data_IF_635958073016
#
_entry.id   IF_635958073016
#
_cell.length_a   1.000
_cell.length_b   1.000
_cell.length_c   1.000
_cell.angle_alpha   90.00
_cell.angle_beta   90.00
_cell.angle_gamma   90.00
#
_symmetry.space_group_name_H-M   'P 1'
#
loop_
_entity.id
_entity.type
_entity.pdbx_description
1 polymer ?
#
# COMPACT_ATOMS: atom_id res chain seq x y z
N UNK A 1 52.52 -26.71 30.43
CA UNK A 1 51.40 -25.69 29.23
C UNK A 1 50.09 -26.05 30.08
N UNK A 2 49.28 -24.72 30.20
CA UNK A 2 48.50 -23.98 30.96
C UNK A 2 46.80 -24.44 30.66
N UNK A 3 45.97 -25.15 31.50
CA UNK A 3 44.99 -25.13 31.89
C UNK A 3 43.85 -24.82 30.88
N UNK A 4 42.65 -26.00 30.01
CA UNK A 4 42.06 -26.78 31.54
C UNK A 4 40.56 -26.10 31.85
N UNK A 5 39.94 -25.96 31.42
CA UNK A 5 38.14 -25.83 31.83
C UNK A 5 37.78 -24.76 31.72
N UNK A 6 36.71 -24.45 31.97
CA UNK A 6 35.12 -24.95 32.37
C UNK A 6 34.12 -23.25 32.38
N UNK A 7 33.24 -23.88 31.84
CA UNK A 7 31.66 -23.68 32.56
C UNK A 7 31.35 -22.31 32.61
N UNK A 8 30.04 -21.69 32.68
CA UNK A 8 28.98 -20.62 32.74
C UNK A 8 29.27 -19.07 32.36
N UNK A 9 28.26 -18.70 32.01
CA UNK A 9 27.27 -18.13 32.13
C UNK A 9 27.03 -17.23 34.11
N UNK A 10 27.72 -16.18 33.19
CA UNK A 10 27.62 -14.76 33.86
C UNK A 10 27.35 -13.33 32.82
N UNK A 11 26.21 -13.09 32.93
CA UNK A 11 25.80 -11.58 32.62
C UNK A 11 25.93 -11.02 33.93
N UNK A 12 26.48 -9.64 34.38
CA UNK A 12 25.98 -8.85 34.11
C UNK A 12 26.89 -7.18 33.56
N UNK A 13 25.56 -6.42 33.63
CA UNK A 13 25.82 -4.80 34.24
C UNK A 13 27.14 -4.16 34.06
N UNK A 14 26.89 -2.78 33.75
CA UNK A 14 27.40 -1.28 34.00
C UNK A 14 28.77 -1.04 33.57
N UNK A 15 28.14 -0.21 33.06
CA UNK A 15 29.33 1.29 32.78
C UNK A 15 28.71 2.35 31.86
N UNK A 16 27.38 3.37 32.21
CA UNK A 16 27.61 4.16 33.34
C UNK A 16 28.95 5.63 32.87
N UNK A 17 28.75 6.61 32.23
CA UNK A 17 29.33 7.61 32.79
C UNK A 17 30.40 7.86 32.11
N UNK A 18 30.64 9.51 31.60
CA UNK A 18 31.23 10.95 31.91
C UNK A 18 32.14 10.86 30.13
N UNK A 19 32.10 11.69 29.70
CA UNK A 19 32.08 13.45 29.67
C UNK A 19 31.57 14.30 28.75
N UNK A 20 30.99 15.28 28.76
CA UNK A 20 31.14 16.23 27.87
C UNK A 20 29.65 17.41 27.79
N UNK A 21 29.21 18.28 28.79
CA UNK A 21 28.68 19.61 28.64
C UNK A 21 29.76 20.69 28.64
N UNK A 22 29.17 21.37 27.56
CA UNK A 22 29.19 22.79 27.94
C UNK A 22 29.76 23.73 26.43
N UNK A 23 28.69 24.49 26.04
CA UNK A 23 28.83 25.61 25.25
C UNK A 23 27.72 26.29 24.60
N UNK A 24 27.05 27.70 25.34
CA UNK A 24 25.59 28.39 25.44
C UNK A 24 26.65 29.32 25.48
N UNK A 25 25.66 30.33 24.30
CA UNK A 25 25.37 31.84 23.87
C UNK A 25 26.26 33.08 23.58
N UNK A 26 26.21 33.75 22.67
CA UNK A 26 26.02 34.92 22.31
C UNK A 26 26.57 35.57 21.13
N UNK A 27 25.48 36.26 20.15
CA UNK A 27 25.11 37.55 19.59
C UNK A 27 24.28 37.04 18.68
N UNK A 28 23.02 37.93 18.36
CA UNK A 28 23.33 39.48 18.44
C UNK A 28 22.64 40.34 17.23
N UNK A 29 21.26 39.78 16.82
CA UNK A 29 20.50 41.73 16.29
C UNK A 29 21.41 42.13 15.02
N UNK A 30 20.28 41.34 13.88
CA UNK A 30 20.04 42.95 13.38
C UNK A 30 18.65 42.36 12.66
N UNK A 31 17.08 43.02 12.87
CA UNK A 31 16.04 43.21 11.91
C UNK A 31 16.18 44.35 10.64
N UNK A 32 15.63 43.46 9.76
CA UNK A 32 14.53 43.85 8.72
C UNK A 32 13.75 42.69 7.81
N UNK A 33 12.44 43.09 7.58
CA UNK A 33 11.51 42.31 6.99
C UNK A 33 10.10 41.75 7.66
N UNK A 34 9.19 42.85 7.64
CA UNK A 34 7.94 42.92 8.36
C UNK A 34 7.17 42.41 7.28
N UNK A 35 6.25 41.10 7.87
CA UNK A 35 4.95 41.47 7.36
C UNK A 35 4.65 40.72 6.06
N UNK A 36 4.30 39.40 6.09
CA UNK A 36 2.86 38.99 5.56
C UNK A 36 2.49 37.26 6.36
N UNK A 37 1.67 37.20 6.62
CA UNK A 37 0.55 36.03 7.18
C UNK A 37 1.35 35.32 8.31
N UNK A 38 1.27 35.74 9.13
CA UNK A 38 0.85 35.22 10.57
C UNK A 38 0.20 36.05 11.71
N UNK A 39 -1.29 36.35 11.40
CA UNK A 39 -2.32 37.08 12.20
C UNK A 39 -3.49 37.10 11.57
N UNK A 40 -3.69 35.98 11.09
CA UNK A 40 -6.06 36.29 11.24
C UNK A 40 -6.68 34.96 11.41
N UNK A 41 -6.74 34.69 12.69
CA UNK A 41 -7.86 33.47 12.94
C UNK A 41 -8.27 33.40 13.99
N UNK A 42 -8.67 34.63 14.97
CA UNK A 42 -9.38 34.57 15.90
C UNK A 42 -10.48 35.99 15.54
N UNK A 43 -11.78 35.37 15.74
CA UNK A 43 -12.54 36.42 15.96
C UNK A 43 -13.67 36.62 14.56
N UNK A 44 -14.71 36.01 14.11
CA UNK A 44 -15.82 35.64 13.91
C UNK A 44 -16.95 34.39 13.21
N UNK A 45 -17.51 34.38 14.01
CA UNK A 45 -19.15 33.85 13.39
C UNK A 45 -19.28 33.16 14.61
N UNK A 46 -20.06 33.83 15.52
CA UNK A 46 -21.17 33.97 16.25
C UNK A 46 -22.42 33.76 15.14
N UNK A 47 -22.77 32.71 15.34
CA UNK A 47 -24.15 32.43 15.02
C UNK A 47 -24.96 31.38 14.72
N UNK A 48 -25.74 30.80 15.43
CA UNK A 48 -26.37 29.71 14.88
C UNK A 48 -26.61 27.84 14.73
N UNK A 49 -25.43 27.20 15.91
CA UNK A 49 -25.80 25.85 15.93
C UNK A 49 -27.35 25.33 16.89
N UNK A 50 -28.25 24.55 16.78
CA UNK A 50 -29.35 24.27 16.94
C UNK A 50 -28.56 22.44 16.92
N UNK A 51 -28.40 21.99 18.15
CA UNK A 51 -27.97 20.27 18.33
C UNK A 51 -28.88 19.37 18.54
N UNK A 52 -29.23 18.43 17.92
CA UNK A 52 -30.08 17.71 17.77
C UNK A 52 -28.98 16.17 18.25
N UNK A 53 -30.05 15.61 20.18
CA UNK A 53 -29.14 15.00 20.65
C UNK A 53 -29.27 13.66 20.41
N UNK A 54 -28.36 12.92 20.73
CA UNK A 54 -28.27 11.06 21.10
C UNK A 54 -27.53 11.21 22.48
N UNK A 55 -28.06 10.88 23.00
CA UNK A 55 -27.65 10.51 24.45
C UNK A 55 -26.93 8.94 24.40
N UNK A 56 -25.65 8.87 25.25
CA UNK A 56 -25.49 7.60 25.81
C UNK A 56 -26.92 7.12 27.40
N UNK A 57 -26.57 6.21 27.13
CA UNK A 57 -27.31 5.08 28.02
C UNK A 57 -26.29 4.83 29.02
N UNK A 58 -25.99 5.66 30.43
CA UNK A 58 -25.10 4.99 31.66
C UNK A 58 -25.85 4.36 32.47
N UNK A 59 -25.25 3.62 33.29
CA UNK A 59 -25.22 2.16 33.81
C UNK A 59 -26.01 2.91 35.53
N UNK A 60 -27.58 2.66 35.98
CA UNK A 60 -28.07 3.16 36.94
C UNK A 60 -28.80 2.16 37.74
N UNK A 61 -27.56 1.84 39.14
CA UNK A 61 -28.20 1.09 40.10
C UNK A 61 -30.04 1.22 40.59
N UNK A 62 -30.72 0.55 41.12
CA UNK A 62 -31.83 0.68 41.82
C UNK A 62 -31.97 1.11 42.74
N UNK A 63 -32.82 2.49 42.77
CA UNK A 63 -33.03 3.21 43.96
C UNK A 63 -34.52 2.78 44.38
N UNK A 64 -34.29 2.69 45.12
CA UNK A 64 -35.77 2.00 46.30
C UNK A 64 -36.53 3.52 46.41
N UNK A 65 -37.81 3.38 45.61
CA UNK A 65 -38.95 4.60 46.13
C UNK A 65 -40.38 3.61 46.69
N UNK A 66 -40.54 4.25 47.89
CA UNK A 66 -41.74 3.54 48.74
C UNK A 66 -42.86 3.85 48.33
N UNK A 67 -43.96 3.27 48.91
CA UNK A 67 -45.41 2.83 48.33
C UNK A 67 -45.99 4.39 48.83
N UNK A 68 -46.75 4.05 47.95
CA UNK A 68 -48.17 4.57 47.66
C UNK A 68 -49.07 3.68 47.45
N UNK A 69 -50.35 3.57 48.80
CA UNK A 69 -50.89 2.29 48.75
C UNK A 69 -52.21 2.62 47.89
N UNK A 70 -52.23 1.69 46.99
CA UNK A 70 -53.24 1.11 46.57
C UNK A 70 -53.48 -0.33 46.86
N UNK A 71 -54.97 -0.46 47.69
CA UNK A 71 -55.30 -1.74 48.34
C UNK A 71 -55.08 -3.23 47.59
N UNK A 72 -53.87 -3.42 47.58
CA UNK A 72 -53.46 -4.43 46.71
C UNK A 72 -53.65 -5.82 47.35
N UNK A 73 -54.71 -6.30 47.00
CA UNK A 73 -55.69 -7.53 47.59
C UNK A 73 -54.26 -8.59 47.11
N UNK A 74 -53.94 -9.52 48.09
CA UNK A 74 -52.95 -10.61 47.51
C UNK A 74 -53.34 -11.14 46.63
N UNK A 75 -53.42 -10.85 45.19
CA UNK A 75 -53.26 -11.86 44.37
C UNK A 75 -52.07 -13.00 44.80
N UNK A 76 -53.05 -14.19 45.66
CA UNK A 76 -52.25 -15.24 45.53
C UNK A 76 -51.90 -15.76 44.02
N UNK A 77 -50.70 -15.95 43.77
CA UNK A 77 -49.86 -16.61 42.72
C UNK A 77 -51.20 -17.73 41.92
N UNK A 78 -51.87 -16.98 41.03
CA UNK A 78 -52.78 -18.09 40.49
C UNK A 78 -51.88 -19.13 40.10
N UNK A 79 -52.24 -20.58 40.19
CA UNK A 79 -51.27 -21.55 39.86
C UNK A 79 -51.54 -21.53 38.44
N UNK A 80 -50.82 -21.20 37.61
CA UNK A 80 -51.44 -21.28 36.18
C UNK A 80 -51.03 -22.85 36.01
N UNK A 81 -52.39 -23.68 36.19
CA UNK A 81 -52.41 -25.16 35.85
C UNK A 81 -52.40 -25.62 34.25
N UNK A 82 -51.18 -25.65 33.65
CA UNK A 82 -50.95 -25.97 32.23
C UNK A 82 -51.38 -27.24 32.15
N UNK A 83 -51.93 -27.57 30.66
CA UNK A 83 -52.75 -28.38 30.59
C UNK A 83 -51.19 -29.62 30.24
N UNK A 84 -50.99 -30.80 30.36
CA UNK A 84 -49.71 -31.65 29.62
C UNK A 84 -49.32 -31.21 28.36
N UNK A 85 -50.25 -31.33 27.78
CA UNK A 85 -50.11 -30.62 25.84
C UNK A 85 -49.35 -29.68 26.18
N UNK A 86 -49.57 -28.65 26.90
CA UNK A 86 -49.15 -27.03 26.65
C UNK A 86 -47.55 -27.04 27.29
N UNK A 87 -47.81 -27.89 28.56
CA UNK A 87 -46.17 -28.27 29.04
C UNK A 87 -45.26 -28.77 27.96
N UNK A 88 -45.60 -30.03 27.65
CA UNK A 88 -44.69 -30.36 26.54
C UNK A 88 -44.65 -29.40 25.15
N UNK A 89 -45.25 -28.68 24.75
CA UNK A 89 -45.71 -27.92 23.53
C UNK A 89 -44.44 -27.00 24.12
N UNK A 90 -44.32 -26.52 25.44
CA UNK A 90 -43.47 -25.48 26.37
C UNK A 90 -42.08 -25.71 25.95
N UNK A 91 -41.55 -26.98 26.08
CA UNK A 91 -40.68 -27.89 26.31
C UNK A 91 -40.07 -28.13 25.41
N UNK A 92 -40.85 -28.57 24.41
CA UNK A 92 -40.30 -28.15 22.74
C UNK A 92 -39.83 -27.21 21.93
N UNK A 93 -40.56 -26.17 22.79
CA UNK A 93 -40.20 -24.71 22.12
C UNK A 93 -38.93 -24.58 22.55
N UNK A 94 -38.61 -24.70 24.10
CA UNK A 94 -37.16 -24.11 24.51
C UNK A 94 -35.88 -25.27 24.19
N UNK A 95 -36.38 -26.40 23.73
CA UNK A 95 -35.00 -27.39 23.28
C UNK A 95 -35.36 -26.73 21.79
N UNK A 96 -36.26 -26.26 21.10
CA UNK A 96 -35.65 -25.48 20.06
C UNK A 96 -35.04 -24.22 19.62
N UNK A 97 -35.67 -23.71 20.53
CA UNK A 97 -34.61 -21.72 21.30
C UNK A 97 -33.62 -22.60 21.31
N UNK A 98 -32.72 -23.35 22.30
CA UNK A 98 -31.73 -23.78 22.63
C UNK A 98 -30.56 -24.34 21.36
N UNK A 99 -31.36 -25.11 20.91
CA UNK A 99 -30.48 -25.49 19.29
C UNK A 99 -30.07 -24.51 18.53
N UNK A 100 -31.42 -23.50 18.36
CA UNK A 100 -31.03 -21.93 17.39
C UNK A 100 -29.86 -21.24 18.15
N UNK A 101 -30.07 -20.64 19.37
CA UNK A 101 -29.15 -20.29 19.94
C UNK A 101 -27.88 -20.38 19.73
N UNK A 102 -27.25 -22.23 20.04
CA UNK A 102 -26.13 -22.87 19.72
C UNK A 102 -25.99 -22.71 18.11
N UNK A 103 -26.88 -22.54 17.17
CA UNK A 103 -26.73 -22.27 15.65
C UNK A 103 -26.17 -21.20 15.55
N UNK A 104 -26.98 -19.99 16.50
CA UNK A 104 -26.27 -18.64 15.89
C UNK A 104 -25.18 -18.50 16.36
N UNK A 105 -24.64 -18.79 17.38
CA UNK A 105 -23.20 -18.82 18.11
C UNK A 105 -22.47 -19.09 17.02
N UNK A 106 -22.89 -20.42 16.49
CA UNK A 106 -21.46 -21.16 15.62
C UNK A 106 -21.52 -20.44 14.57
N UNK A 107 -22.63 -20.01 14.05
CA UNK A 107 -22.71 -19.05 12.51
C UNK A 107 -21.36 -17.53 12.91
N UNK A 108 -21.90 -16.41 13.75
CA UNK A 108 -21.17 -15.56 13.93
C UNK A 108 -20.01 -15.54 14.29
N UNK A 109 -19.49 -17.10 15.06
CA UNK A 109 -17.73 -17.56 15.17
C UNK A 109 -17.36 -17.12 13.23
N UNK A 110 -18.24 -18.01 12.91
CA UNK A 110 -17.97 -18.22 11.42
C UNK A 110 -17.55 -16.67 10.31
N UNK A 111 -18.63 -16.20 11.07
CA UNK A 111 -18.92 -15.01 10.01
C UNK A 111 -17.65 -13.88 10.75
N UNK A 112 -17.53 -13.66 11.75
CA UNK A 112 -16.22 -13.37 12.28
C UNK A 112 -15.00 -13.32 11.70
N UNK A 113 -15.00 -14.81 11.38
CA UNK A 113 -13.26 -15.16 10.75
C UNK A 113 -13.39 -15.02 9.07
N UNK A 114 -15.04 -15.13 8.61
CA UNK A 114 -14.73 -14.71 7.63
C UNK A 114 -14.24 -13.16 6.90
N UNK A 115 -14.69 -12.03 8.16
CA UNK A 115 -14.49 -10.92 8.06
C UNK A 115 -13.15 -11.00 7.51
N UNK A 116 -12.36 -11.33 9.02
CA UNK A 116 -11.07 -10.50 9.25
C UNK A 116 -10.41 -11.44 7.81
N UNK A 117 -10.33 -13.01 7.63
CA UNK A 117 -9.95 -13.28 5.93
C UNK A 117 -9.95 -12.19 5.21
N UNK A 118 -11.65 -11.73 4.64
CA UNK A 118 -11.71 -11.46 3.54
C UNK A 118 -10.44 -9.83 3.49
N UNK A 119 -10.60 -8.98 4.67
CA UNK A 119 -9.78 -8.21 4.84
C UNK A 119 -8.70 -8.21 4.46
N UNK A 120 -7.91 -9.34 5.23
CA UNK A 120 -6.59 -9.89 4.64
C UNK A 120 -6.23 -9.93 3.43
N UNK A 121 -7.82 -10.46 2.46
CA UNK A 121 -7.64 -10.76 1.04
C UNK A 121 -7.63 -9.44 0.46
N UNK A 122 -8.35 -8.66 0.70
CA UNK A 122 -8.59 -7.22 -0.32
C UNK A 122 -7.00 -6.45 0.34
N UNK A 123 -6.49 -6.64 1.41
CA UNK A 123 -5.50 -6.13 1.88
C UNK A 123 -4.28 -6.54 0.78
N UNK A 124 -4.21 -7.60 0.39
CA UNK A 124 -3.49 -8.14 -0.15
C UNK A 124 -3.55 -8.14 -1.70
N UNK A 125 -4.59 -7.89 -1.99
CA UNK A 125 -5.01 -7.38 -3.86
C UNK A 125 -4.67 -6.42 -3.94
N UNK A 126 -4.75 -5.37 -2.76
CA UNK A 126 -4.30 -3.90 -2.88
C UNK A 126 -2.55 -3.81 -3.10
N UNK A 127 -1.69 -4.31 -2.36
CA UNK A 127 -0.58 -4.28 -2.47
C UNK A 127 0.35 -5.39 -3.88
N UNK A 128 -0.74 -6.32 -4.39
CA UNK A 128 -0.40 -6.34 -5.62
C UNK A 128 -0.55 -5.87 -6.65
N UNK A 129 -1.61 -4.96 -6.68
CA UNK A 129 -2.40 -4.21 -7.65
C UNK A 129 -0.92 -2.72 -7.35
N UNK A 130 -0.46 -2.51 -6.57
CA UNK A 130 0.84 -1.36 -6.17
C UNK A 130 1.63 -2.03 -6.60
N UNK A 131 2.36 -3.46 -6.45
CA UNK A 131 3.72 -3.71 -6.87
C UNK A 131 3.32 -3.84 -8.45
N UNK A 132 2.23 -4.34 -8.99
CA UNK A 132 1.61 -4.70 -10.81
C UNK A 132 2.04 -3.11 -11.01
N UNK A 133 1.55 -2.59 -10.65
CA UNK A 133 1.49 -0.63 -11.64
C UNK A 133 3.28 -0.04 -11.07
N UNK A 134 3.82 -0.70 -10.23
CA UNK A 134 5.15 -0.16 -9.38
C UNK A 134 5.92 -0.94 -11.03
N UNK A 135 5.86 -2.26 -11.26
CA UNK A 135 6.80 -2.78 -12.02
C UNK A 135 6.34 -2.59 -13.85
N UNK A 136 4.87 -1.81 -13.70
CA UNK A 136 4.87 -0.97 -14.85
C UNK A 136 5.49 0.18 -15.11
N UNK A 137 5.63 0.47 -14.09
CA UNK A 137 6.10 2.17 -14.08
C UNK A 137 7.42 1.63 -14.76
N UNK A 138 8.35 1.07 -13.81
CA UNK A 138 10.20 0.54 -13.86
C UNK A 138 10.01 0.19 -15.15
N UNK A 139 9.20 -1.07 -15.78
CA UNK A 139 9.43 -1.40 -17.05
C UNK A 139 9.68 -0.28 -17.88
N UNK A 140 8.07 0.93 -18.29
CA UNK A 140 7.88 1.72 -19.51
C UNK A 140 9.54 2.95 -19.02
N UNK A 141 9.85 3.19 -17.92
CA UNK A 141 11.09 3.95 -17.41
C UNK A 141 12.38 3.83 -17.86
N UNK A 142 12.76 1.61 -18.15
CA UNK A 142 13.51 1.01 -18.72
C UNK A 142 13.46 1.56 -20.29
N UNK A 143 12.19 1.07 -20.75
CA UNK A 143 11.94 1.39 -22.05
C UNK A 143 12.16 2.81 -22.66
N UNK A 144 11.75 3.56 -21.69
CA UNK A 144 12.18 5.22 -22.16
C UNK A 144 13.63 5.16 -22.10
N UNK A 145 14.40 5.10 -21.44
CA UNK A 145 15.94 5.61 -20.96
C UNK A 145 16.49 4.47 -22.64
N UNK A 146 15.73 3.11 -22.72
CA UNK A 146 16.61 2.72 -23.71
C UNK A 146 16.36 2.97 -25.09
N UNK A 147 15.20 3.47 -25.59
CA UNK A 147 14.73 4.02 -26.64
C UNK A 147 15.53 5.43 -26.95
N UNK A 148 15.96 6.21 -25.31
CA UNK A 148 16.38 7.42 -25.54
C UNK A 148 17.91 7.13 -26.39
N UNK A 149 18.13 5.78 -25.54
CA UNK A 149 19.91 5.91 -25.31
C UNK A 149 20.03 5.27 -27.30
N UNK A 150 19.11 4.61 -27.60
CA UNK A 150 18.85 4.17 -29.05
C UNK A 150 18.89 5.45 -30.25
N UNK A 151 17.74 6.73 -30.14
CA UNK A 151 17.75 7.60 -30.36
C UNK A 151 18.96 8.48 -30.77
N UNK A 152 19.53 8.35 -29.35
CA UNK A 152 20.89 9.44 -29.22
C UNK A 152 21.69 9.15 -30.32
N UNK A 153 22.10 7.39 -30.68
CA UNK A 153 22.98 6.86 -31.20
C UNK A 153 22.64 7.01 -32.46
N UNK A 154 21.18 6.88 -33.17
CA UNK A 154 21.09 6.97 -33.82
C UNK A 154 21.19 8.26 -34.63
N UNK A 155 21.28 9.55 -33.86
CA UNK A 155 21.30 11.36 -34.23
C UNK A 155 22.73 11.25 -34.30
N UNK A 156 23.55 10.80 -33.62
CA UNK A 156 25.07 10.68 -33.86
C UNK A 156 25.20 10.06 -35.74
N UNK A 157 25.22 9.32 -35.76
CA UNK A 157 25.31 8.79 -36.99
C UNK A 157 24.46 9.26 -38.20
N UNK A 158 23.11 9.86 -37.91
CA UNK A 158 22.72 10.68 -38.91
C UNK A 158 23.44 11.92 -39.78
N UNK A 159 23.38 12.38 -38.72
CA UNK A 159 24.49 13.94 -38.41
C UNK A 159 26.32 13.39 -38.92
N UNK A 160 26.73 12.16 -39.12
CA UNK A 160 27.75 12.11 -39.64
C UNK A 160 27.92 11.92 -40.93
N UNK A 161 29.14 12.05 -41.51
CA UNK A 161 29.39 11.92 -42.90
C UNK A 161 28.85 10.09 -43.57
N UNK A 162 28.31 10.23 -44.50
CA UNK A 162 28.15 8.57 -44.82
C UNK A 162 29.07 7.68 -45.16
N UNK A 163 30.22 8.49 -45.43
CA UNK A 163 31.37 7.33 -45.84
C UNK A 163 31.93 6.62 -44.15
N UNK A 164 32.38 7.84 -43.57
CA UNK A 164 32.53 7.93 -42.24
C UNK A 164 31.48 6.77 -40.82
N UNK A 165 30.60 6.68 -41.46
CA UNK A 165 29.63 6.26 -41.37
C UNK A 165 29.48 4.47 -41.40
N UNK A 166 29.54 4.55 -42.67
CA UNK A 166 29.67 3.02 -43.44
C UNK A 166 31.04 2.56 -42.32
N UNK A 167 32.18 2.96 -42.65
CA UNK A 167 32.91 2.41 -42.27
C UNK A 167 33.24 2.20 -40.66
N UNK A 168 32.33 2.70 -40.09
CA UNK A 168 31.96 1.74 -38.50
C UNK A 168 30.62 0.80 -38.46
N UNK A 169 29.98 1.06 -39.21
CA UNK A 169 28.82 0.15 -39.60
C UNK A 169 29.46 -1.57 -40.22
N UNK A 170 30.76 -1.85 -40.68
CA UNK A 170 31.42 -2.32 -41.27
C UNK A 170 31.92 -3.27 -40.04
N UNK A 171 32.25 -2.84 -39.08
CA UNK A 171 32.91 -3.18 -37.54
C UNK A 171 32.21 -3.55 -36.75
N UNK A 172 30.64 -3.20 -37.00
CA UNK A 172 30.09 -2.87 -35.75
C UNK A 172 29.08 -4.03 -35.68
N UNK A 173 28.65 -4.24 -34.23
CA UNK A 173 28.55 -6.25 -34.10
C UNK A 173 26.48 -6.05 -34.71
N UNK A 174 26.48 -7.03 -35.10
CA UNK A 174 25.00 -7.28 -36.11
C UNK A 174 23.70 -6.41 -35.37
N UNK A 175 23.98 -6.77 -33.81
CA UNK A 175 22.52 -6.66 -33.30
C UNK A 175 22.41 -5.47 -32.74
N UNK A 176 23.02 -4.84 -32.50
CA UNK A 176 23.27 -2.87 -32.13
C UNK A 176 23.20 -2.59 -33.85
N UNK A 177 23.99 -2.95 -35.16
CA UNK A 177 23.39 -2.44 -36.30
C UNK A 177 22.14 -2.08 -36.34
N UNK A 178 21.43 -3.34 -36.21
CA UNK A 178 20.07 -3.67 -36.64
C UNK A 178 19.47 -2.90 -35.77
N UNK A 179 19.55 -2.84 -34.63
CA UNK A 179 19.00 -1.85 -33.45
C UNK A 179 18.81 0.03 -33.88
N UNK A 180 20.01 0.35 -34.62
CA UNK A 180 20.33 1.59 -35.34
C UNK A 180 19.56 1.84 -36.60
N UNK A 181 19.94 0.91 -37.71
CA UNK A 181 19.59 0.55 -38.73
C UNK A 181 17.97 0.67 -38.79
N UNK A 182 17.22 0.16 -38.34
CA UNK A 182 15.88 0.22 -37.65
C UNK A 182 15.07 1.74 -37.68
N UNK A 183 15.77 1.83 -36.87
CA UNK A 183 15.25 3.13 -35.97
C UNK A 183 15.50 4.50 -36.95
N UNK A 184 16.32 4.34 -38.47
CA UNK A 184 16.90 5.33 -39.18
C UNK A 184 16.69 5.98 -39.94
N UNK A 185 15.55 7.26 -40.19
CA UNK A 185 15.55 7.32 -41.38
C UNK A 185 16.19 6.93 -42.98
N UNK A 186 15.27 6.29 -43.63
CA UNK A 186 15.76 5.93 -45.08
C UNK A 186 16.21 6.79 -45.50
N UNK A 187 15.99 8.09 -45.63
CA UNK A 187 17.30 9.27 -46.64
C UNK A 187 18.38 9.28 -46.34
N UNK A 188 18.63 8.99 -45.24
CA UNK A 188 19.97 8.96 -44.19
C UNK A 188 20.87 7.65 -44.27
N UNK A 189 20.18 6.70 -43.84
CA UNK A 189 20.19 5.10 -44.45
C UNK A 189 20.75 4.63 -45.97
N UNK A 190 20.14 5.16 -47.13
CA UNK A 190 20.33 4.79 -48.21
C UNK A 190 21.93 5.66 -49.00
N UNK A 191 22.16 7.06 -48.57
CA UNK A 191 23.95 6.78 -48.67
C UNK A 191 24.94 6.18 -47.85
N UNK A 192 24.25 5.44 -47.05
CA UNK A 192 25.42 5.30 -46.17
C UNK A 192 25.32 3.61 -46.78
N UNK A 193 24.42 2.60 -47.11
CA UNK A 193 24.28 1.41 -47.85
C UNK A 193 24.94 1.73 -49.08
N UNK A 194 24.78 2.70 -49.90
CA UNK A 194 25.34 2.63 -50.79
C UNK A 194 27.36 2.82 -51.03
N UNK A 195 27.74 3.32 -49.66
CA UNK A 195 29.14 3.63 -49.41
C UNK A 195 29.95 2.29 -48.46
N UNK A 196 28.93 1.29 -48.45
CA UNK A 196 29.32 -0.35 -47.78
C UNK A 196 29.75 -1.10 -48.28
N UNK A 197 30.74 -1.88 -48.48
CA UNK A 197 30.63 -2.96 -49.02
C UNK A 197 29.43 -3.76 -49.66
N UNK A 198 29.29 -4.54 -50.65
CA UNK A 198 28.08 -5.16 -51.26
C UNK A 198 27.45 -6.34 -50.57
N UNK A 199 28.73 -6.86 -49.71
CA UNK A 199 28.39 -8.38 -48.95
C UNK A 199 27.71 -7.59 -47.66
N UNK A 200 28.10 -6.96 -47.05
CA UNK A 200 27.64 -6.57 -45.82
C UNK A 200 26.21 -5.86 -46.08
N UNK A 201 25.98 -4.85 -47.01
CA UNK A 201 24.92 -4.34 -47.32
C UNK A 201 23.66 -5.16 -47.78
N UNK A 202 23.87 -6.45 -48.23
CA UNK A 202 23.03 -7.53 -48.40
C UNK A 202 22.70 -8.34 -47.39
N UNK A 203 23.37 -8.64 -46.35
CA UNK A 203 23.62 -8.75 -44.88
C UNK A 203 22.62 -8.25 -43.90
N UNK A 204 22.81 -6.49 -44.01
CA UNK A 204 21.71 -6.10 -43.39
C UNK A 204 20.21 -5.46 -43.99
N UNK A 205 20.09 -6.04 -45.24
CA UNK A 205 18.68 -6.17 -45.96
C UNK A 205 18.30 -6.94 -45.63
N UNK A 206 18.88 -8.40 -45.78
CA UNK A 206 18.47 -9.59 -45.35
C UNK A 206 17.88 -9.84 -43.83
N UNK A 207 18.83 -9.18 -42.73
CA UNK A 207 18.39 -9.60 -41.30
C UNK A 207 17.48 -8.74 -40.91
N UNK A 208 16.97 -7.38 -41.61
CA UNK A 208 16.34 -6.29 -41.32
C UNK A 208 15.14 -7.15 -42.26
N UNK A 209 14.55 -7.86 -42.98
CA UNK A 209 13.50 -8.55 -43.37
C UNK A 209 13.30 -9.96 -42.77
N UNK A 210 14.06 -10.76 -42.23
CA UNK A 210 13.94 -11.76 -40.95
C UNK A 210 13.99 -11.73 -39.79
N UNK A 211 14.39 -9.94 -39.41
CA UNK A 211 14.00 -9.90 -37.58
C UNK A 211 13.13 -8.61 -38.07
N UNK A 212 11.79 -8.49 -38.53
CA UNK A 212 11.44 -7.11 -38.46
C UNK A 212 11.25 -6.69 -37.11
N UNK A 213 11.61 -5.77 -36.79
CA UNK A 213 11.61 -5.05 -35.42
C UNK A 213 9.93 -4.72 -34.76
N UNK A 214 9.84 -5.55 -34.05
CA UNK A 214 8.09 -5.66 -33.45
C UNK A 214 8.58 -4.73 -32.29
#
# INVERSE_FOLDING_TARGET
MNRGGRWALILPFCGFFLLGAMGIRMFGMLAVGRAAFAQQAEEKVKDKAKPEQVLPVEVMEPQDTQAAGVGGKLIKPARMSFSEGEIEALQKLSERRDELDLRSKALEEKESALVVTRMQLEKKAAELDVLKQKIETLLEGEQQKENGRISSLVKVYENMKPKDAARIFESLEPDILLSVVSRMKEAKLSPILAALPAAKAQEITTTLVLNPAD
#
